data_IF_909482272746
#
_entry.id   IF_909482272746
#
_cell.length_a   1.000
_cell.length_b   1.000
_cell.length_c   1.000
_cell.angle_alpha   90.00
_cell.angle_beta   90.00
_cell.angle_gamma   90.00
#
_symmetry.space_group_name_H-M   'P 1'
#
loop_
_entity.id
_entity.type
_entity.pdbx_description
1 polymer ?
#
# COMPACT_ATOMS: atom_id res chain seq x y z
N UNK A 1 -36.96 16.60 -24.45
CA UNK A 1 -35.36 15.65 -24.70
C UNK A 1 -34.50 16.72 -23.71
N UNK A 2 -34.41 16.02 -22.96
CA UNK A 2 -33.71 15.87 -21.33
C UNK A 2 -32.88 14.99 -21.16
N UNK A 3 -31.04 15.22 -21.16
CA UNK A 3 -30.12 14.53 -21.38
C UNK A 3 -30.14 13.25 -20.19
N UNK A 4 -29.90 12.38 -20.96
CA UNK A 4 -28.81 11.49 -20.23
C UNK A 4 -28.43 11.17 -18.81
N UNK A 5 -29.00 11.05 -18.04
CA UNK A 5 -28.29 10.59 -16.80
C UNK A 5 -27.45 9.42 -16.91
N UNK A 6 -26.22 9.65 -17.68
CA UNK A 6 -24.94 8.94 -18.31
C UNK A 6 -24.44 8.33 -17.46
N UNK A 7 -24.37 8.52 -15.68
CA UNK A 7 -23.72 8.04 -14.98
C UNK A 7 -24.32 6.76 -14.11
N UNK A 8 -23.90 5.55 -15.07
CA UNK A 8 -24.01 4.40 -14.40
C UNK A 8 -24.01 4.39 -12.75
N UNK A 9 -24.78 4.50 -11.93
CA UNK A 9 -24.60 4.25 -10.82
C UNK A 9 -23.73 3.14 -10.33
N UNK A 10 -22.42 3.18 -10.03
CA UNK A 10 -21.41 2.28 -10.39
C UNK A 10 -21.99 1.01 -9.69
N UNK A 11 -22.28 -0.11 -10.16
CA UNK A 11 -22.92 -0.95 -9.65
C UNK A 11 -21.87 -1.31 -8.86
N UNK A 12 -22.47 -1.79 -7.31
CA UNK A 12 -21.80 -1.72 -5.67
C UNK A 12 -20.54 -2.92 -5.99
N UNK A 13 -19.41 -2.32 -5.99
CA UNK A 13 -18.68 -3.35 -6.11
C UNK A 13 -18.89 -4.35 -5.06
N UNK A 14 -18.66 -5.82 -5.47
CA UNK A 14 -19.07 -6.63 -4.41
C UNK A 14 -17.78 -7.61 -3.77
N UNK A 15 -17.46 -7.19 -2.27
CA UNK A 15 -16.38 -7.59 -1.84
C UNK A 15 -16.65 -9.10 -1.86
N UNK A 16 -15.75 -9.44 -2.95
CA UNK A 16 -15.71 -11.44 -2.77
C UNK A 16 -14.79 -11.81 -1.44
N UNK A 17 -15.02 -13.12 -0.65
CA UNK A 17 -14.16 -13.34 0.21
C UNK A 17 -12.45 -13.66 0.00
N UNK A 18 -12.09 -13.47 -0.95
CA UNK A 18 -10.57 -13.20 -1.64
C UNK A 18 -10.22 -11.95 -1.54
N UNK A 19 -10.95 -10.96 -2.17
CA UNK A 19 -10.99 -9.35 -1.98
C UNK A 19 -10.46 -8.66 -0.64
N UNK A 20 -11.84 -9.57 0.43
CA UNK A 20 -11.62 -9.14 1.85
C UNK A 20 -10.03 -10.14 2.60
N UNK A 21 -9.64 -11.20 2.35
CA UNK A 21 -8.49 -11.71 2.85
C UNK A 21 -7.07 -10.70 1.98
N UNK A 22 -7.20 -10.51 0.63
CA UNK A 22 -6.11 -9.59 0.21
C UNK A 22 -5.99 -8.48 0.78
N UNK A 23 -7.20 -7.57 0.80
CA UNK A 23 -7.25 -6.10 1.59
C UNK A 23 -6.72 -6.10 3.37
N UNK A 24 -7.37 -7.16 3.63
CA UNK A 24 -6.45 -7.43 5.45
C UNK A 24 -5.26 -7.58 5.48
N UNK A 25 -4.68 -8.98 4.09
CA UNK A 25 -3.21 -8.73 4.43
C UNK A 25 -2.27 -7.82 4.11
N UNK A 26 -3.18 -6.89 3.16
CA UNK A 26 -2.65 -5.50 2.67
C UNK A 26 -2.80 -4.89 3.73
N UNK A 27 -3.66 -4.19 4.60
CA UNK A 27 -3.89 -3.17 5.68
C UNK A 27 -3.15 -3.80 6.95
N UNK A 28 -2.51 -4.61 7.08
CA UNK A 28 -2.24 -5.58 8.43
C UNK A 28 -0.53 -5.61 7.56
N UNK A 29 0.29 -5.68 6.67
CA UNK A 29 1.72 -5.49 6.13
C UNK A 29 1.73 -3.67 6.05
N UNK A 30 0.71 -2.94 5.69
CA UNK A 30 1.16 -1.72 5.47
C UNK A 30 1.16 -1.00 6.73
N UNK A 31 0.71 -1.36 7.75
CA UNK A 31 0.96 -1.09 9.33
C UNK A 31 2.20 -1.70 10.28
N UNK A 32 2.32 -3.15 9.50
CA UNK A 32 4.24 -3.71 9.34
C UNK A 32 4.92 -2.42 9.40
N UNK A 33 4.68 -2.39 7.59
CA UNK A 33 5.29 -1.83 7.33
C UNK A 33 5.97 -0.23 7.53
N UNK A 34 4.80 0.41 8.16
CA UNK A 34 4.98 1.98 8.71
C UNK A 34 5.66 1.81 10.24
N UNK A 35 5.37 0.46 10.67
CA UNK A 35 5.89 0.95 12.31
C UNK A 35 7.91 0.44 11.94
N UNK A 36 7.83 -0.56 11.29
CA UNK A 36 9.01 -1.31 10.68
C UNK A 36 10.07 0.15 10.74
N UNK A 37 9.62 0.96 9.60
CA UNK A 37 10.01 1.94 9.12
C UNK A 37 10.05 3.50 10.21
N UNK A 38 9.28 3.29 10.91
CA UNK A 38 9.44 4.15 11.69
C UNK A 38 10.55 3.79 12.88
N UNK A 39 10.82 2.50 13.22
CA UNK A 39 11.79 2.15 14.38
C UNK A 39 12.92 2.26 13.46
N UNK A 40 13.33 1.84 12.07
CA UNK A 40 14.46 2.06 11.25
C UNK A 40 14.96 3.28 11.77
N UNK A 41 13.96 4.40 11.01
CA UNK A 41 14.93 5.63 11.32
C UNK A 41 14.82 5.86 12.85
N UNK A 42 14.26 5.95 13.77
CA UNK A 42 14.73 5.88 15.06
C UNK A 42 16.12 5.16 15.60
N UNK A 43 16.20 4.25 14.86
CA UNK A 43 17.47 3.52 15.24
C UNK A 43 18.30 4.04 14.15
N UNK A 44 18.34 5.48 13.49
CA UNK A 44 19.34 5.71 12.59
C UNK A 44 19.49 4.88 11.36
N UNK A 45 18.74 4.07 10.96
CA UNK A 45 18.81 3.09 9.26
C UNK A 45 18.43 4.10 7.96
N UNK A 46 18.85 4.47 7.18
CA UNK A 46 18.66 4.84 5.95
C UNK A 46 17.42 4.40 4.95
N UNK A 47 16.35 5.26 5.10
CA UNK A 47 15.50 4.81 4.30
C UNK A 47 15.87 4.09 2.71
N UNK A 48 15.55 2.79 2.54
CA UNK A 48 15.94 2.52 1.23
C UNK A 48 14.99 3.16 0.05
N UNK A 49 14.01 3.09 0.05
CA UNK A 49 12.75 3.75 -0.99
C UNK A 49 13.19 5.31 -1.14
N UNK A 50 13.61 5.80 -2.72
CA UNK A 50 14.00 7.00 -2.54
C UNK A 50 13.00 7.74 -2.95
N UNK A 51 11.49 7.26 -3.27
CA UNK A 51 10.46 8.21 -3.09
C UNK A 51 10.17 8.78 -1.21
N UNK A 52 10.23 7.73 -0.64
CA UNK A 52 9.93 7.64 0.64
C UNK A 52 10.89 8.87 1.48
N UNK A 53 12.31 8.33 1.20
CA UNK A 53 13.24 9.33 1.39
C UNK A 53 13.53 10.95 1.30
N UNK A 54 13.01 11.28 -0.36
CA UNK A 54 12.57 12.86 -0.58
C UNK A 54 11.33 12.79 -0.07
N UNK A 55 10.38 12.36 0.39
CA UNK A 55 9.29 12.83 1.20
C UNK A 55 9.38 13.00 2.46
N UNK A 56 10.40 12.49 3.03
CA UNK A 56 10.64 12.49 4.49
C UNK A 56 11.42 13.92 4.53
N UNK A 57 12.81 13.71 3.72
CA UNK A 57 13.64 14.58 3.14
C UNK A 57 12.62 16.49 3.41
N UNK A 58 11.98 16.26 2.58
CA UNK A 58 11.21 17.66 2.30
C UNK A 58 10.00 17.79 3.55
N UNK A 59 9.14 16.75 4.32
CA UNK A 59 8.38 16.84 4.83
C UNK A 59 8.32 16.49 6.94
N UNK A 60 9.43 15.83 6.76
CA UNK A 60 9.96 15.11 8.23
C UNK A 60 8.72 13.63 7.65
N UNK A 61 8.58 13.22 8.84
CA UNK A 61 7.64 12.01 9.37
C UNK A 61 6.12 11.99 8.81
N UNK A 62 5.44 13.09 8.81
CA UNK A 62 4.60 13.40 8.14
C UNK A 62 4.41 13.02 6.14
N UNK A 63 5.72 13.05 5.81
CA UNK A 63 5.69 12.55 4.16
C UNK A 63 5.72 11.23 3.95
N UNK A 64 6.33 10.42 5.22
CA UNK A 64 5.94 8.93 5.03
C UNK A 64 4.40 8.30 5.16
N UNK A 65 3.75 9.28 6.09
CA UNK A 65 2.12 8.63 5.73
C UNK A 65 0.95 9.85 4.45
N UNK A 66 1.97 10.42 4.05
CA UNK A 66 1.54 11.17 2.74
C UNK A 66 1.70 10.20 1.52
N UNK A 67 2.38 9.17 1.16
CA UNK A 67 2.95 8.74 0.15
C UNK A 67 1.99 7.40 0.64
N UNK A 68 2.51 6.37 1.70
CA UNK A 68 1.35 5.64 2.06
C UNK A 68 -0.10 5.63 1.98
N UNK A 69 -0.49 6.96 2.40
CA UNK A 69 -1.97 7.20 2.12
C UNK A 69 -1.88 7.39 0.59
N UNK A 70 -1.18 8.17 -0.64
CA UNK A 70 -1.15 7.93 -2.11
C UNK A 70 -1.19 6.85 -2.62
N UNK A 71 -0.29 6.02 -2.05
CA UNK A 71 -0.47 4.47 -2.32
C UNK A 71 -1.49 3.63 -2.21
N UNK A 72 -2.42 3.90 -1.00
CA UNK A 72 -3.46 3.62 -0.68
C UNK A 72 -4.69 3.80 -1.64
N UNK A 73 -4.82 5.25 -1.91
CA UNK A 73 -6.14 5.86 -2.47
C UNK A 73 -5.79 5.52 -3.91
N UNK A 74 -4.46 4.96 -4.39
CA UNK A 74 -4.09 4.70 -6.03
C UNK A 74 -4.63 3.17 -6.10
N UNK A 75 -4.09 2.09 -4.95
CA UNK A 75 -4.87 0.62 -4.98
C UNK A 75 -6.50 0.85 -4.77
N UNK A 76 -7.40 1.92 -3.85
CA UNK A 76 -8.80 2.04 -3.97
C UNK A 76 -8.70 1.61 -5.32
N UNK A 77 -8.57 2.84 -6.03
CA UNK A 77 -9.12 3.11 -7.50
C UNK A 77 -8.53 2.09 -8.52
N UNK A 78 -7.43 1.46 -8.08
CA UNK A 78 -7.22 0.22 -9.32
C UNK A 78 -7.76 -1.03 -9.29
N UNK A 79 -8.36 -1.24 -7.42
CA UNK A 79 -9.47 -1.81 -7.10
C UNK A 79 -10.55 -1.30 -7.61
N UNK A 80 -11.83 -1.66 -7.45
CA UNK A 80 -12.91 -0.21 -7.56
C UNK A 80 -12.95 0.01 -9.63
N UNK A 81 -12.28 0.08 -10.16
CA UNK A 81 -11.90 -0.02 -11.96
C UNK A 81 -11.74 -1.18 -12.59
N UNK A 82 -10.49 -1.72 -12.04
CA UNK A 82 -10.53 -3.37 -12.69
C UNK A 82 -11.62 -3.89 -12.40
N UNK A 83 -12.07 -5.11 -13.29
CA UNK A 83 -12.48 -6.44 -13.32
C UNK A 83 -12.21 -7.22 -11.68
N UNK A 84 -13.14 -7.88 -12.04
CA UNK A 84 -13.35 -8.66 -10.54
C UNK A 84 -11.70 -9.54 -10.56
N UNK A 85 -11.69 -10.44 -11.44
CA UNK A 85 -10.06 -11.02 -11.77
C UNK A 85 -8.94 -10.19 -11.64
N UNK A 86 -9.03 -9.22 -12.46
CA UNK A 86 -8.03 -8.18 -12.59
C UNK A 86 -7.74 -7.86 -11.28
N UNK A 87 -8.66 -7.27 -10.49
CA UNK A 87 -8.58 -6.74 -8.96
C UNK A 87 -8.01 -7.67 -8.22
N UNK A 88 -8.37 -9.02 -8.21
CA UNK A 88 -7.87 -10.08 -7.63
C UNK A 88 -6.04 -10.45 -7.64
N UNK A 89 -5.78 -10.06 -9.14
CA UNK A 89 -4.59 -10.24 -9.42
C UNK A 89 -3.86 -9.09 -8.79
N UNK A 90 -4.59 -7.70 -8.89
CA UNK A 90 -3.74 -6.54 -8.55
C UNK A 90 -3.58 -6.18 -6.83
N UNK A 91 -4.58 -6.79 -6.04
CA UNK A 91 -4.55 -7.00 -5.03
C UNK A 91 -3.24 -7.82 -4.61
N UNK A 92 -3.37 -9.19 -4.95
CA UNK A 92 -2.64 -9.88 -4.85
C UNK A 92 -0.88 -9.95 -4.89
N UNK A 93 -0.72 -9.17 -6.37
CA UNK A 93 0.33 -8.75 -6.52
C UNK A 93 0.94 -7.31 -5.47
N UNK A 94 0.31 -6.23 -5.12
CA UNK A 94 0.60 -5.48 -3.92
C UNK A 94 0.21 -5.83 -2.51
N UNK A 95 -0.21 -7.07 -2.46
CA UNK A 95 0.00 -7.70 -0.95
C UNK A 95 1.10 -8.61 -1.23
N UNK A 96 1.48 -9.17 -2.38
CA UNK A 96 3.02 -9.92 -2.49
C UNK A 96 4.39 -8.97 -1.70
N UNK A 97 4.23 -7.64 -3.04
CA UNK A 97 4.94 -6.61 -2.96
C UNK A 97 5.35 -5.98 -1.13
N UNK A 98 3.88 -5.62 -0.55
CA UNK A 98 3.61 -5.31 0.79
C UNK A 98 4.68 -5.81 1.47
N UNK A 99 4.10 -7.38 1.46
CA UNK A 99 4.61 -8.53 2.44
C UNK A 99 6.44 -8.44 2.51
N UNK A 100 6.84 -8.70 1.26
CA UNK A 100 8.67 -8.53 0.94
C UNK A 100 8.51 -7.52 1.91
N UNK A 101 8.10 -6.27 1.29
CA UNK A 101 8.93 -4.74 1.93
C UNK A 101 8.63 -5.33 3.78
N UNK A 102 7.86 -5.91 4.25
CA UNK A 102 7.52 -5.72 5.92
C UNK A 102 8.99 -6.77 5.91
N UNK A 103 8.91 -8.04 5.31
CA UNK A 103 9.71 -8.37 5.85
C UNK A 103 11.45 -8.42 5.54
N UNK A 104 11.11 -7.27 4.64
CA UNK A 104 12.96 -6.79 4.33
C UNK A 104 13.72 -5.79 5.53
N UNK A 105 12.42 -4.74 5.65
CA UNK A 105 12.34 -3.87 7.00
C UNK A 105 13.09 -5.00 8.10
N UNK A 106 12.06 -5.89 8.76
CA UNK A 106 12.13 -6.72 9.53
C UNK A 106 13.82 -7.44 9.78
N UNK A 107 14.51 -7.64 8.62
CA UNK A 107 15.56 -8.47 8.44
C UNK A 107 16.37 -7.42 8.38
N UNK A 108 16.48 -6.29 8.24
CA UNK A 108 17.31 -4.92 8.48
C UNK A 108 16.96 -4.74 9.79
N UNK A 109 16.14 -4.50 10.13
CA UNK A 109 15.75 -4.34 11.79
C UNK A 109 16.67 -4.97 12.52
N UNK A 110 16.61 -6.70 12.04
CA UNK A 110 17.42 -7.54 13.06
C UNK A 110 18.86 -8.00 12.62
N UNK A 111 19.30 -7.13 11.89
CA UNK A 111 20.87 -7.32 11.24
C UNK A 111 20.72 -8.64 10.12
N UNK A 112 19.61 -9.46 10.37
CA UNK A 112 19.90 -10.30 9.31
C UNK A 112 19.51 -10.24 7.83
N UNK A 113 19.45 -8.84 7.17
CA UNK A 113 19.53 -8.81 5.67
C UNK A 113 21.10 -8.88 5.39
N UNK A 114 21.32 -9.19 4.17
CA UNK A 114 22.49 -9.22 3.53
C UNK A 114 22.83 -7.41 3.04
N UNK A 115 23.71 -6.92 3.65
CA UNK A 115 23.73 -5.63 2.71
C UNK A 115 24.76 -5.64 1.66
#
# INVERSE_FOLDING_TARGET
>A
MSEESLLPVRREREMTRTHSVLWSAILVATVLDVLTTMVGLERGLREGNAVVAAAIDALGLPGLWLVKFAAMVWLVGGWALLSDRDAAIFLALFAVVTVATVVANTATLLGVALQ
#
